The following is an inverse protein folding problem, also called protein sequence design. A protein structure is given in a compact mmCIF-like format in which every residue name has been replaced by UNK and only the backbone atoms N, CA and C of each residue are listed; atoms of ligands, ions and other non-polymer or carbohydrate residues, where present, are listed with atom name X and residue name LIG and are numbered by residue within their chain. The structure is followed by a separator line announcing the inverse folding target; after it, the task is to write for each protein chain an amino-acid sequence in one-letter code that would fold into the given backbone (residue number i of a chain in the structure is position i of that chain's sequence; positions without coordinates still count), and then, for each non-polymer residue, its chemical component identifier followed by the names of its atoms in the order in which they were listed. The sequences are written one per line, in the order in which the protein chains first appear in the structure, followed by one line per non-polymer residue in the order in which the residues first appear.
data_IF_370611292817
#
_entry.id   IF_370611292817
#
_cell.length_a   1.000
_cell.length_b   1.000
_cell.length_c   1.000
_cell.angle_alpha   90.00
_cell.angle_beta   90.00
_cell.angle_gamma   90.00
#
_symmetry.space_group_name_H-M   'P 1'
#
loop_
_entity.id
_entity.type
_entity.pdbx_description
1 polymer ?
#
# COMPACT_ATOMS: atom_id res chain seq x y z
N UNK A 1 -9.53 8.57 0.13
CA UNK A 1 -8.94 7.90 1.12
C UNK A 1 -7.86 8.20 1.34
N UNK A 2 -7.04 8.66 0.46
CA UNK A 2 -5.35 9.50 1.46
C UNK A 2 -5.74 10.28 3.08
N UNK A 3 -6.78 11.14 2.66
CA UNK A 3 -7.07 12.75 3.14
C UNK A 3 -7.65 11.81 4.13
N UNK A 4 -8.23 11.09 4.45
CA UNK A 4 -8.85 10.06 5.37
C UNK A 4 -7.82 9.28 6.22
N UNK A 5 -6.75 8.92 5.81
CA UNK A 5 -6.15 7.72 7.15
C UNK A 5 -5.19 8.75 7.60
N UNK A 6 -5.06 8.69 9.16
CA UNK A 6 -4.31 9.35 10.40
C UNK A 6 -3.03 9.22 9.79
N UNK A 7 -2.53 7.89 9.41
CA UNK A 7 -0.54 8.06 9.13
C UNK A 7 -0.88 9.04 7.85
N UNK A 8 -1.38 9.10 7.17
CA UNK A 8 -1.30 9.98 6.38
C UNK A 8 -1.41 11.51 6.34
N UNK A 9 -1.70 11.64 7.59
CA UNK A 9 -1.53 13.10 8.39
C UNK A 9 -0.56 13.82 8.62
N UNK A 10 0.17 12.38 9.88
CA UNK A 10 0.90 12.90 9.82
C UNK A 10 2.23 12.21 9.09
N UNK A 11 2.64 11.71 8.11
CA UNK A 11 3.79 11.26 7.16
C UNK A 11 3.16 11.65 5.94
N UNK A 12 2.60 12.52 5.23
CA UNK A 12 2.49 12.59 4.13
C UNK A 12 3.61 12.39 3.14
N UNK A 13 5.00 13.32 3.52
CA UNK A 13 6.21 13.22 3.14
C UNK A 13 7.07 12.02 3.14
N UNK A 14 6.48 11.01 3.71
CA UNK A 14 7.38 9.62 3.67
C UNK A 14 6.38 8.41 4.02
N UNK A 15 5.00 8.45 3.59
CA UNK A 15 4.09 7.00 3.93
C UNK A 15 3.50 7.73 2.65
N UNK A 16 3.84 6.66 1.69
CA UNK A 16 3.28 6.85 0.23
C UNK A 16 1.24 7.06 0.42
N UNK A 17 0.91 6.69 1.05
CA UNK A 17 -0.84 6.56 1.33
C UNK A 17 -1.85 5.60 0.69
N UNK A 18 -2.90 4.99 1.41
CA UNK A 18 -3.62 4.02 0.62
C UNK A 18 -3.67 4.15 -0.33
N UNK A 19 -3.88 5.54 -1.27
CA UNK A 19 -4.06 5.87 -2.70
C UNK A 19 -2.60 5.23 -3.48
N UNK A 20 -1.62 5.76 -3.10
CA UNK A 20 -0.65 5.21 -4.24
C UNK A 20 -0.32 3.76 -3.64
N UNK A 21 -0.45 3.17 -2.73
CA UNK A 21 -0.28 1.82 -2.32
C UNK A 21 -1.41 0.80 -2.97
N UNK A 22 -2.63 1.64 -3.13
CA UNK A 22 -3.40 0.50 -3.84
C UNK A 22 -3.56 0.33 -5.61
N UNK A 23 -2.73 1.45 -6.30
CA UNK A 23 -1.99 1.59 -7.30
C UNK A 23 -0.35 0.94 -7.89
N UNK A 24 0.46 0.96 -6.39
CA UNK A 24 1.32 -0.31 -6.22
C UNK A 24 1.26 -1.60 -6.41
N UNK A 25 0.01 -1.91 -5.45
CA UNK A 25 -0.68 -3.45 -5.89
C UNK A 25 -1.00 -3.69 -7.25
N UNK A 26 -1.86 -2.61 -7.71
CA UNK A 26 -2.06 -3.18 -9.19
C UNK A 26 -0.98 -3.35 -9.84
N UNK A 27 0.02 -2.73 -9.81
CA UNK A 27 1.42 -3.51 -10.89
C UNK A 27 2.05 -4.57 -10.09
N UNK A 28 2.20 -4.96 -8.81
CA UNK A 28 2.60 -5.89 -8.34
C UNK A 28 1.92 -6.91 -8.43
N UNK A 29 0.41 -7.29 -8.69
CA UNK A 29 -0.78 -8.12 -8.73
C UNK A 29 -0.93 -8.20 -10.61
N UNK A 30 -0.13 -7.52 -11.28
CA UNK A 30 -0.29 -7.62 -12.82
C UNK A 30 0.34 -8.61 -13.08
N UNK A 31 -0.01 -10.06 -14.08
CA UNK A 31 0.92 -10.65 -14.50
C UNK A 31 1.87 -10.08 -15.68
N UNK A 32 1.42 -9.30 -16.23
CA UNK A 32 2.42 -8.67 -17.72
C UNK A 32 3.20 -8.25 -16.70
N UNK A 33 3.48 -7.43 -15.61
CA UNK A 33 4.55 -6.65 -15.22
C UNK A 33 5.65 -7.38 -14.79
N UNK A 34 6.95 -7.35 -15.56
CA UNK A 34 8.15 -7.96 -15.06
C UNK A 34 9.21 -7.35 -14.27
N UNK A 35 8.54 -6.15 -13.51
CA UNK A 35 9.23 -5.64 -12.27
C UNK A 35 9.01 -5.28 -10.60
N UNK A 36 8.42 -6.48 -10.78
CA UNK A 36 7.15 -6.75 -9.53
C UNK A 36 8.74 -6.52 -8.31
N UNK A 37 10.11 -7.49 -8.25
CA UNK A 37 10.97 -7.38 -7.70
C UNK A 37 11.38 -5.79 -7.43
N UNK A 38 11.75 -5.25 -8.68
CA UNK A 38 12.22 -4.25 -8.07
C UNK A 38 11.08 -2.98 -7.61
N UNK A 39 9.96 -2.75 -7.69
CA UNK A 39 8.23 -2.45 -7.18
C UNK A 39 8.93 -3.16 -5.97
N UNK A 40 9.02 -3.97 -5.46
CA UNK A 40 8.72 -4.36 -3.78
C UNK A 40 10.10 -3.89 -3.05
N UNK A 41 11.25 -3.54 -3.87
CA UNK A 41 12.32 -2.96 -3.29
C UNK A 41 11.92 -1.68 -2.80
N UNK A 42 11.48 -0.97 -4.01
CA UNK A 42 11.33 0.57 -3.61
C UNK A 42 10.05 0.95 -2.49
N UNK A 43 9.36 -0.23 -2.27
CA UNK A 43 8.34 -0.46 -1.42
C UNK A 43 9.27 -0.75 0.66
N UNK A 44 10.10 -1.52 0.44
CA UNK A 44 10.72 -1.89 1.11
C UNK A 44 11.55 -1.18 2.28
N UNK A 45 10.70 0.04 2.47
CA UNK A 45 10.94 1.19 4.03
C UNK A 45 10.27 1.48 4.65
N UNK A 46 10.75 1.45 6.09
CA UNK A 46 10.06 1.92 7.16
C UNK A 46 8.70 2.47 7.19
N UNK A 47 8.91 3.63 6.67
CA UNK A 47 8.22 5.05 5.72
C UNK A 47 6.35 5.02 5.04
N UNK A 48 7.39 4.16 3.98
CA UNK A 48 6.88 3.83 2.57
C UNK A 48 5.43 3.11 2.63
N UNK A 49 5.48 1.99 3.44
CA UNK A 49 4.89 0.95 3.34
C UNK A 49 4.37 0.60 4.89
N UNK A 50 4.68 0.50 5.67
CA UNK A 50 4.76 -0.12 7.31
C UNK A 50 3.93 1.27 7.94
N UNK A 51 3.67 2.34 7.75
CA UNK A 51 2.80 3.51 8.69
C UNK A 51 1.22 3.13 8.23
N UNK A 52 1.18 2.22 7.46
CA UNK A 52 -0.65 1.60 7.28
C UNK A 52 -0.13 0.73 8.51
N UNK A 53 -1.45 1.25 9.94
CA UNK A 53 -2.22 0.46 11.12
C UNK A 53 -3.42 -0.09 11.32
N UNK A 54 -3.76 -0.46 9.92
CA UNK A 54 -5.42 -1.49 9.69
C UNK A 54 -6.40 0.02 10.18
N UNK A 55 -6.14 0.70 10.38
CA UNK A 55 -7.34 1.67 10.54
C UNK A 55 -8.90 2.00 9.69
N UNK A 56 -8.31 1.59 8.93
CA UNK A 56 -9.73 0.91 7.83
C UNK A 56 -10.41 2.01 6.97
N UNK A 57 -10.21 3.65 7.76
CA UNK A 57 -10.82 4.39 7.05
C UNK A 57 -10.68 4.76 5.49
N UNK A 58 -9.41 3.88 4.74
CA UNK A 58 -9.49 4.07 3.69
C UNK A 58 -10.54 3.14 2.64
N UNK A 59 -10.29 2.25 2.98
CA UNK A 59 -11.88 1.22 2.23
C UNK A 59 -13.38 1.75 2.69
N UNK A 60 -13.20 2.16 3.81
CA UNK A 60 -14.71 2.98 4.19
C UNK A 60 -15.26 4.34 3.76
N UNK A 61 -14.44 4.59 3.46
CA UNK A 61 -14.42 6.12 2.97
C UNK A 61 -14.47 6.52 0.92
N UNK A 62 -14.32 5.21 0.58
CA UNK A 62 -13.78 5.15 -1.22
C UNK A 62 -15.11 5.09 -1.89
N UNK A 63 -15.11 5.96 -2.40
CA UNK A 63 -16.62 6.35 -3.20
C UNK A 63 -16.78 5.39 -4.66
N UNK A 64 -16.01 4.54 -4.76
CA UNK A 64 -15.99 3.64 -5.57
C UNK A 64 -15.61 1.95 -5.03
N UNK A 65 -15.83 2.18 -3.74
CA UNK A 65 -16.23 0.70 -3.09
C UNK A 65 -14.66 -0.12 -3.15
N UNK A 66 -13.75 0.47 -3.56
CA UNK A 66 -12.08 0.03 -3.15
C UNK A 66 -11.96 -0.34 -2.27
N UNK A 67 -10.72 -1.42 -1.89
CA UNK A 67 -10.48 -2.19 -0.38
C UNK A 67 -8.59 -1.82 -0.99
N UNK A 68 -8.74 -0.43 -0.33
CA UNK A 68 -6.83 -0.11 0.06
C UNK A 68 -6.33 -0.72 0.87
N UNK A 69 -7.10 -1.13 2.37
CA UNK A 69 -6.21 -1.60 3.41
C UNK A 69 -6.26 -3.23 2.73
N UNK A 70 -6.90 -3.94 2.36
CA UNK A 70 -6.53 -5.42 1.78
C UNK A 70 -5.31 -5.36 1.16
N UNK A 71 -5.52 -4.16 -0.20
CA UNK A 71 -4.47 -4.30 -1.47
C UNK A 71 -2.90 -3.82 -0.57
N UNK A 72 -2.81 -3.18 0.81
CA UNK A 72 -1.72 -2.75 1.83
C UNK A 72 -1.33 -3.90 2.16
N UNK A 73 -2.51 -4.97 2.49
CA UNK A 73 -2.11 -6.02 3.72
C UNK A 73 -1.17 -7.33 2.39
N UNK A 74 -1.99 -7.07 1.23
CA UNK A 74 -1.32 -8.04 0.14
C UNK A 74 0.26 -7.51 -0.24
N UNK A 75 0.31 -6.33 -0.30
CA UNK A 75 1.51 -5.81 -0.45
C UNK A 75 3.20 -6.53 1.14
N UNK A 76 2.46 -6.67 1.79
CA UNK A 76 3.05 -6.31 2.88
C UNK A 76 3.35 -8.68 2.88
N UNK A 77 2.15 -9.15 2.78
CA UNK A 77 2.36 -10.33 2.08
C UNK A 77 3.58 -10.96 1.44
N UNK A 78 3.13 -9.88 0.62
CA UNK A 78 4.34 -10.39 -0.78
C UNK A 78 5.89 -10.01 0.06
N UNK A 79 6.27 -8.84 0.32
CA UNK A 79 7.13 -9.24 1.03
C UNK A 79 7.95 -9.98 2.31
N UNK A 80 6.63 -10.30 3.12
CA UNK A 80 7.11 -11.19 4.43
C UNK A 80 7.62 -12.63 3.53
N UNK A 81 7.00 -13.09 2.79
CA UNK A 81 6.68 -14.04 1.32
C UNK A 81 8.34 -14.15 0.51
N UNK A 82 8.52 -13.14 -0.05
CA UNK A 82 10.46 -13.08 -0.30
C UNK A 82 11.11 -12.92 0.11
N UNK A 83 10.83 -13.14 1.96
CA UNK A 83 12.22 -13.42 3.11
C UNK A 83 12.04 -14.55 3.23
N UNK A 84 11.23 -15.43 2.94
CA UNK A 84 10.94 -16.56 3.43
C UNK A 84 11.90 -17.60 3.02
#
# INVERSE_FOLDING_TARGET
CSTACPSYWWNSDRYLGPAVLLQAYRWLADSRDEYTGERLDALEDPFRLYRCHTIMNCTNTCPKGLNPALAITEIKKMIAERRA
#
